data_IF_980273625862
#
_entry.id   IF_980273625862
#
_cell.length_a   1.000
_cell.length_b   1.000
_cell.length_c   1.000
_cell.angle_alpha   90.00
_cell.angle_beta   90.00
_cell.angle_gamma   90.00
#
_symmetry.space_group_name_H-M   'P 1'
#
loop_
_entity.id
_entity.type
_entity.pdbx_description
1 polymer ?
#
# COMPACT_ATOMS: atom_id res chain seq x y z
N UNK A 1 -2.64 -55.55 8.51
CA UNK A 1 -3.07 -55.00 9.17
C UNK A 1 -2.06 -53.42 9.55
N UNK A 2 -0.98 -54.32 10.03
CA UNK A 2 -0.12 -53.16 10.29
C UNK A 2 0.70 -52.11 8.81
N UNK A 3 0.69 -52.80 7.78
CA UNK A 3 1.01 -52.05 6.63
C UNK A 3 -0.28 -51.03 6.08
N UNK A 4 -1.40 -51.77 6.52
CA UNK A 4 -2.84 -50.51 6.41
C UNK A 4 -2.67 -49.62 7.35
N UNK A 5 -2.27 -49.77 8.67
CA UNK A 5 -2.14 -49.11 9.59
C UNK A 5 -0.69 -47.76 9.23
N UNK A 6 0.13 -48.05 8.26
CA UNK A 6 0.67 -47.23 8.02
C UNK A 6 0.99 -46.37 6.85
N UNK A 7 -0.07 -47.08 5.80
CA UNK A 7 -0.62 -46.34 4.85
C UNK A 7 -1.20 -45.32 5.51
N UNK A 8 -2.67 -45.73 6.35
CA UNK A 8 -3.41 -44.57 7.19
C UNK A 8 -2.48 -43.16 7.58
N UNK A 9 -1.56 -44.10 8.36
CA UNK A 9 -0.68 -42.77 8.94
C UNK A 9 0.15 -41.89 8.29
N UNK A 10 0.46 -42.63 7.09
CA UNK A 10 1.10 -41.88 6.07
C UNK A 10 0.31 -40.95 5.32
N UNK A 11 -0.80 -41.04 4.88
CA UNK A 11 -2.22 -40.22 4.10
C UNK A 11 -2.56 -39.33 4.97
N UNK A 12 -2.51 -39.25 6.66
CA UNK A 12 -2.76 -38.39 7.26
C UNK A 12 -1.94 -37.46 7.64
N UNK A 13 -1.01 -38.22 7.78
CA UNK A 13 0.22 -37.25 8.24
C UNK A 13 0.87 -36.03 7.16
N UNK A 14 0.49 -36.27 5.72
CA UNK A 14 0.83 -35.72 4.57
C UNK A 14 -0.33 -34.80 4.85
N UNK A 15 -1.38 -35.27 4.87
CA UNK A 15 -2.99 -34.10 4.87
C UNK A 15 -2.73 -32.72 5.68
N UNK A 16 -2.11 -33.42 6.83
CA UNK A 16 -2.20 -32.51 8.10
C UNK A 16 -0.88 -31.43 7.93
N UNK A 17 0.33 -31.98 7.03
CA UNK A 17 1.22 -31.30 6.61
C UNK A 17 1.11 -30.11 5.71
N UNK A 18 -0.05 -30.59 4.73
CA UNK A 18 -0.46 -29.50 3.86
C UNK A 18 -1.44 -28.75 4.58
N UNK A 19 -2.22 -28.84 5.40
CA UNK A 19 -3.17 -28.20 6.19
C UNK A 19 -2.49 -27.02 7.02
N UNK A 20 -1.03 -27.19 7.91
CA UNK A 20 -0.44 -26.62 8.25
C UNK A 20 0.25 -25.43 7.51
N UNK A 21 1.05 -26.09 6.55
CA UNK A 21 1.88 -25.18 5.80
C UNK A 21 0.43 -24.02 4.76
N UNK A 22 -0.87 -24.62 4.19
CA UNK A 22 -1.56 -23.21 3.78
C UNK A 22 -2.13 -22.48 4.93
N UNK A 23 -1.98 -22.91 5.66
CA UNK A 23 -2.12 -22.15 7.38
C UNK A 23 -0.92 -21.18 8.02
N UNK A 24 0.12 -21.62 7.48
CA UNK A 24 1.13 -20.94 7.94
C UNK A 24 1.34 -19.98 6.65
N UNK A 25 1.36 -20.47 5.68
CA UNK A 25 1.60 -19.46 4.27
C UNK A 25 0.45 -18.11 4.37
N UNK A 26 -0.60 -18.48 4.83
CA UNK A 26 -1.54 -17.47 5.39
C UNK A 26 -1.20 -16.68 6.59
N UNK A 27 -0.91 -16.92 7.53
CA UNK A 27 0.14 -16.01 8.77
C UNK A 27 1.06 -15.68 8.21
N UNK A 28 1.91 -16.10 7.18
CA UNK A 28 3.43 -14.98 7.07
C UNK A 28 2.12 -13.82 5.82
N UNK A 29 1.92 -14.17 4.85
CA UNK A 29 1.07 -13.36 4.14
C UNK A 29 0.14 -12.00 5.00
N UNK A 30 -0.23 -12.22 6.45
CA UNK A 30 -1.35 -11.54 6.90
C UNK A 30 0.00 -10.30 7.65
N UNK A 31 0.99 -11.39 7.94
CA UNK A 31 2.45 -10.27 8.86
C UNK A 31 2.41 -9.21 7.29
N UNK A 32 3.04 -9.64 6.49
CA UNK A 32 3.86 -8.81 5.77
C UNK A 32 2.55 -7.88 5.27
N UNK A 33 1.09 -7.89 5.45
CA UNK A 33 0.12 -7.24 4.93
C UNK A 33 0.36 -6.08 6.43
N UNK A 34 0.46 -6.55 7.38
CA UNK A 34 0.38 -5.75 8.82
C UNK A 34 1.61 -4.97 8.66
N UNK A 35 2.70 -5.39 8.39
CA UNK A 35 4.20 -4.68 8.28
C UNK A 35 3.58 -3.22 7.33
N UNK A 36 2.95 -3.67 6.14
CA UNK A 36 3.11 -2.55 4.57
C UNK A 36 2.12 -1.30 5.34
N UNK A 37 1.04 -2.02 6.15
CA UNK A 37 -0.48 -1.19 6.81
C UNK A 37 0.03 -0.11 7.38
N UNK A 38 1.07 -0.77 8.72
CA UNK A 38 1.39 -0.35 9.79
C UNK A 38 2.68 1.02 9.39
N UNK A 39 3.35 0.65 8.62
CA UNK A 39 4.30 1.31 7.61
C UNK A 39 4.15 2.85 6.96
N UNK A 40 3.11 2.34 5.83
CA UNK A 40 2.20 3.30 4.97
C UNK A 40 1.58 4.39 6.15
N UNK A 41 0.57 3.54 6.78
CA UNK A 41 -0.06 4.57 7.80
C UNK A 41 0.70 5.50 8.76
N UNK A 42 2.22 4.61 9.14
CA UNK A 42 2.85 5.70 10.09
C UNK A 42 3.35 6.70 9.46
N UNK A 43 3.89 6.48 7.84
CA UNK A 43 4.77 7.57 6.99
C UNK A 43 3.54 8.41 6.77
N UNK A 44 2.17 7.90 6.49
CA UNK A 44 1.15 9.09 6.04
C UNK A 44 0.80 9.99 7.00
N UNK A 45 0.82 9.55 8.55
CA UNK A 45 0.36 10.24 9.84
C UNK A 45 1.46 11.53 10.00
N UNK A 46 2.77 11.35 9.42
CA UNK A 46 3.81 12.21 9.90
C UNK A 46 3.46 13.41 8.72
N UNK A 47 2.76 12.82 7.83
CA UNK A 47 2.85 14.11 6.10
C UNK A 47 1.23 14.66 6.17
N UNK A 48 0.55 14.42 6.64
CA UNK A 48 -0.99 14.51 6.29
C UNK A 48 -1.34 16.13 6.87
N UNK A 49 -0.96 16.34 7.82
CA UNK A 49 -1.16 17.84 8.20
C UNK A 49 -0.80 18.58 7.42
N UNK A 50 0.57 18.15 7.02
CA UNK A 50 1.24 19.78 5.94
C UNK A 50 0.36 19.31 4.62
N UNK A 51 -0.10 18.12 4.28
CA UNK A 51 -0.70 17.74 2.81
C UNK A 51 -1.74 18.73 2.76
N UNK A 52 -2.90 18.82 4.19
CA UNK A 52 -3.96 19.48 4.26
C UNK A 52 -3.90 20.87 3.68
N UNK A 53 -2.15 21.48 4.93
CA UNK A 53 -2.23 22.93 4.73
C UNK A 53 -1.65 23.34 3.45
N UNK A 54 -1.13 22.51 2.85
CA UNK A 54 -0.33 22.77 1.43
C UNK A 54 -1.50 23.00 0.39
N UNK A 55 -2.32 21.64 0.11
CA UNK A 55 -4.02 22.20 -0.08
C UNK A 55 -4.73 23.33 -0.42
N UNK A 56 -4.47 24.13 1.14
CA UNK A 56 -5.60 25.19 1.03
C UNK A 56 -4.24 26.48 0.14
N UNK A 57 -3.16 26.58 -0.09
CA UNK A 57 -2.34 27.25 -0.74
C UNK A 57 -3.03 27.97 -2.05
N UNK A 58 -2.03 28.81 -2.43
CA UNK A 58 -2.80 29.00 -4.28
C UNK A 58 -1.00 28.54 -4.36
N UNK A 59 -1.34 27.63 -5.72
CA UNK A 59 -0.36 27.82 -6.60
C UNK A 59 1.15 28.60 -6.40
N UNK A 60 0.69 29.90 -6.25
CA UNK A 60 2.27 30.94 -6.49
C UNK A 60 2.56 30.98 -4.76
N UNK A 61 1.79 30.36 -4.18
CA UNK A 61 2.54 30.65 -2.72
C UNK A 61 3.37 29.18 -2.32
N UNK A 62 3.49 28.05 -3.03
CA UNK A 62 4.24 27.23 -2.87
C UNK A 62 5.96 27.45 -3.18
N UNK A 63 6.15 27.26 -1.68
CA UNK A 63 7.69 27.26 -1.81
C UNK A 63 8.48 25.82 -2.46
N UNK A 64 9.75 25.80 -2.95
CA UNK A 64 9.89 24.44 -2.99
C UNK A 64 10.21 23.35 -1.95
N UNK A 65 10.22 23.80 -0.54
CA UNK A 65 9.75 22.72 0.89
C UNK A 65 8.34 22.41 0.88
N UNK A 66 7.12 23.36 0.48
CA UNK A 66 6.04 22.29 0.15
C UNK A 66 6.30 21.66 -1.41
N UNK A 67 6.36 22.20 -1.92
CA UNK A 67 6.84 20.91 -3.46
C UNK A 67 7.27 19.67 -3.20
N UNK A 68 8.51 19.75 -2.31
CA UNK A 68 9.10 18.21 -1.48
C UNK A 68 8.60 17.71 -1.05
N UNK A 69 7.62 18.85 0.10
CA UNK A 69 6.25 17.47 0.91
C UNK A 69 5.49 16.88 -0.40
N UNK A 70 5.23 17.46 -0.66
CA UNK A 70 3.79 16.56 -1.63
C UNK A 70 4.15 16.14 -2.51
N UNK A 71 5.46 15.67 -3.45
CA UNK A 71 6.31 15.40 -3.69
C UNK A 71 6.88 13.13 -2.70
N UNK A 72 6.96 13.93 -1.77
CA UNK A 72 7.32 12.78 -0.47
C UNK A 72 5.83 12.34 -0.04
N UNK A 73 4.91 12.73 -0.32
CA UNK A 73 3.42 12.16 -0.72
C UNK A 73 3.44 11.41 -1.55
N UNK A 74 2.96 12.24 -2.95
CA UNK A 74 3.23 11.21 -4.23
C UNK A 74 4.30 9.69 -4.29
N UNK A 75 5.49 9.86 -3.54
CA UNK A 75 5.94 9.16 -3.26
C UNK A 75 5.34 7.95 -2.53
N UNK A 76 5.11 8.06 -1.14
CA UNK A 76 3.97 6.99 -0.29
C UNK A 76 2.93 6.61 -1.14
N UNK A 77 2.27 7.51 -2.45
CA UNK A 77 0.79 6.64 -2.63
C UNK A 77 1.60 6.04 -3.80
N UNK A 78 2.25 5.80 -4.42
CA UNK A 78 3.08 5.34 -5.40
C UNK A 78 3.41 3.84 -4.70
N UNK A 79 4.41 3.56 -3.65
CA UNK A 79 4.26 2.76 -3.05
C UNK A 79 3.31 1.65 -2.81
N UNK A 80 2.41 2.53 -1.95
CA UNK A 80 1.02 1.98 -1.81
C UNK A 80 0.00 1.28 -2.70
N UNK A 81 0.22 1.66 -4.31
CA UNK A 81 -0.03 1.32 -5.43
C UNK A 81 0.44 0.17 -5.68
N UNK A 82 2.14 0.19 -5.40
CA UNK A 82 2.61 -0.77 -5.99
C UNK A 82 2.65 -2.17 -5.10
N UNK A 83 2.14 -1.52 -3.66
CA UNK A 83 1.92 -3.26 -3.18
C UNK A 83 0.70 -3.57 -3.46
N UNK A 84 -0.33 -2.86 -3.65
CA UNK A 84 -1.59 -3.07 -4.04
C UNK A 84 -1.40 -3.91 -5.67
N UNK A 85 -1.11 -3.21 -6.63
CA UNK A 85 -0.38 -4.27 -7.54
C UNK A 85 -0.15 -5.58 -7.77
N UNK A 86 0.86 -5.38 -6.06
CA UNK A 86 1.21 -7.00 -5.93
C UNK A 86 0.32 -8.18 -5.31
N UNK A 87 -0.67 -7.58 -4.48
CA UNK A 87 -1.33 -8.41 -4.21
C UNK A 87 -1.36 -8.21 -2.93
N UNK A 88 -0.62 -7.48 -1.90
CA UNK A 88 -0.43 -7.40 -0.71
C UNK A 88 -1.07 -6.25 0.24
N UNK A 89 -2.41 -5.35 -0.56
CA UNK A 89 -3.56 -4.99 -0.04
C UNK A 89 -4.36 -5.29 -0.44
N UNK A 90 -5.33 -5.62 0.28
CA UNK A 90 -6.61 -6.18 0.39
C UNK A 90 -7.28 -4.79 -0.49
N UNK A 91 -8.51 -5.23 -1.76
CA UNK A 91 -9.09 -4.04 -2.56
C UNK A 91 -9.47 -3.13 -1.46
N UNK A 92 -10.12 -3.53 -0.75
CA UNK A 92 -11.03 -2.12 0.26
C UNK A 92 -10.41 -1.30 1.15
N UNK A 93 -8.91 -1.91 1.51
CA UNK A 93 -7.99 -0.77 2.19
C UNK A 93 -7.66 0.02 0.92
N UNK A 94 -7.07 -0.55 -0.04
CA UNK A 94 -7.17 0.28 -1.52
C UNK A 94 -7.69 1.15 -2.06
N UNK A 95 -8.91 0.89 -2.18
CA UNK A 95 -9.72 1.73 -2.60
C UNK A 95 -10.36 3.08 -0.90
N UNK A 96 -10.07 2.65 0.22
CA UNK A 96 -9.99 3.90 1.06
C UNK A 96 -8.65 4.49 1.27
N UNK A 97 -7.51 3.95 0.83
CA UNK A 97 -6.47 5.22 0.62
C UNK A 97 -7.02 5.86 -1.06
N UNK A 98 -6.71 4.63 -2.18
CA UNK A 98 -6.91 5.79 -3.15
C UNK A 98 -8.11 7.02 -3.30
N UNK A 99 -9.15 6.71 -2.37
CA UNK A 99 -10.19 7.81 -2.05
C UNK A 99 -9.51 8.93 -1.16
N UNK A 100 -8.66 9.27 -0.36
CA UNK A 100 -7.88 9.95 0.15
C UNK A 100 -6.82 10.75 -0.66
N UNK A 101 -6.42 9.67 -1.80
CA UNK A 101 -5.49 10.08 -2.56
C UNK A 101 -5.71 11.77 -3.70
N UNK A 102 -7.34 10.89 -4.08
CA UNK A 102 -8.10 11.67 -5.36
C UNK A 102 -8.77 13.01 -4.31
N UNK A 103 -8.96 12.82 -3.00
CA UNK A 103 -9.33 14.19 -2.37
C UNK A 103 -8.35 15.22 -2.36
N UNK A 104 -6.70 14.87 -2.01
CA UNK A 104 -5.91 15.57 -1.79
C UNK A 104 -5.68 15.95 -3.20
N UNK A 105 -5.78 15.13 -4.14
CA UNK A 105 -5.17 15.94 -5.66
C UNK A 105 -6.74 16.76 -5.93
N UNK A 106 -7.54 16.64 -5.73
CA UNK A 106 -8.58 17.80 -5.94
C UNK A 106 -8.24 19.50 -5.86
N UNK A 107 -6.64 19.48 -4.84
CA UNK A 107 -6.50 20.69 -4.58
C UNK A 107 -5.54 21.43 -5.73
N UNK A 108 -6.16 22.52 -6.21
CA UNK A 108 -5.02 22.85 -7.28
C UNK A 108 -3.23 22.55 -7.32
N UNK A 109 -2.98 23.23 -5.72
CA UNK A 109 -1.85 22.92 -5.52
C UNK A 109 -0.71 21.98 -5.90
N UNK A 110 -2.10 20.70 -4.91
CA UNK A 110 -1.16 19.32 -4.99
C UNK A 110 -1.19 18.69 -6.69
N UNK A 111 -2.53 19.31 -7.20
CA UNK A 111 -2.95 18.99 -8.29
C UNK A 111 -1.56 19.12 -9.91
N UNK A 112 -1.12 20.40 -9.41
CA UNK A 112 -0.20 21.62 -10.43
C UNK A 112 1.27 20.24 -10.03
N UNK A 113 1.57 19.47 -8.69
CA UNK A 113 2.85 19.47 -8.94
C UNK A 113 2.33 17.24 -9.28
N UNK A 114 1.27 16.90 -8.91
CA UNK A 114 1.07 15.44 -9.80
C UNK A 114 1.42 15.20 -11.20
N UNK A 115 0.85 16.43 -12.06
CA UNK A 115 0.80 16.76 -13.34
C UNK A 115 1.88 16.77 -13.92
N UNK A 116 2.72 17.12 -13.43
CA UNK A 116 4.64 17.74 -13.20
C UNK A 116 4.91 16.35 -13.39
N UNK A 117 4.93 15.73 -12.03
CA UNK A 117 5.46 14.89 -11.59
C UNK A 117 5.43 13.50 -12.77
N UNK A 118 3.48 13.05 -12.75
CA UNK A 118 3.96 12.06 -13.91
C UNK A 118 4.11 11.88 -15.00
N UNK A 119 4.41 12.90 -15.73
CA UNK A 119 5.44 13.01 -17.02
C UNK A 119 6.66 12.37 -16.76
N UNK A 120 7.31 11.77 -15.65
CA UNK A 120 8.23 11.09 -15.44
C UNK A 120 8.25 10.15 -15.89
N UNK A 121 6.90 9.41 -16.03
CA UNK A 121 6.61 7.90 -15.61
C UNK A 121 6.90 7.48 -13.91
N UNK A 122 7.51 8.41 -13.28
CA UNK A 122 7.78 7.81 -11.76
C UNK A 122 6.17 7.27 -11.34
N UNK A 123 6.02 6.38 -9.83
CA UNK A 123 4.81 6.18 -9.62
C UNK A 123 4.67 5.11 -9.66
N UNK A 124 4.98 3.83 -10.92
CA UNK A 124 4.34 2.75 -10.80
C UNK A 124 3.21 2.60 -10.72
N UNK A 125 2.67 3.84 -11.95
CA UNK A 125 1.74 3.65 -12.98
C UNK A 125 0.24 4.01 -12.07
N UNK A 126 0.43 4.84 -11.16
CA UNK A 126 -0.63 5.00 -9.76
C UNK A 126 -1.54 5.50 -10.90
N UNK A 127 -2.76 4.89 -10.95
CA UNK A 127 -4.08 5.71 -11.86
C UNK A 127 -4.82 6.97 -10.88
N UNK A 128 -3.86 7.84 -10.66
CA UNK A 128 -4.51 9.44 -10.24
C UNK A 128 -4.86 10.41 -11.25
#
# INVERSE_FOLDING_TARGET
MKEQVATIATVVGALLSVAYFLQKQKLEELRVFREIFKECNARYDVMNEDIAAIGRMAIADLTEKERSKVIDYLNLCGEEYLYFKRGYIEPSVWQAWNNGMKAAASAQSIRSIWDAEKKTGSYYDLPL
#
